data_IF_825488558983
#
_entry.id   IF_825488558983
#
_cell.length_a   1.000
_cell.length_b   1.000
_cell.length_c   1.000
_cell.angle_alpha   90.00
_cell.angle_beta   90.00
_cell.angle_gamma   90.00
#
_symmetry.space_group_name_H-M   'P 1'
#
loop_
_entity.id
_entity.type
_entity.pdbx_description
1 polymer ?
#
# COMPACT_ATOMS: atom_id res chain seq x y z
N UNK A 1 -4.68 6.61 -20.63
CA UNK A 1 -4.80 7.01 -19.56
C UNK A 1 -3.19 7.09 -19.16
N UNK A 2 -2.51 8.46 -18.46
CA UNK A 2 -1.45 8.94 -18.41
C UNK A 2 -0.36 8.31 -17.93
N UNK A 3 1.10 8.26 -18.80
CA UNK A 3 1.62 7.31 -18.31
C UNK A 3 2.81 7.87 -17.23
N UNK A 4 2.62 9.13 -16.51
CA UNK A 4 2.95 9.72 -15.36
C UNK A 4 2.20 9.41 -13.84
N UNK A 5 0.46 9.07 -14.28
CA UNK A 5 0.04 8.29 -13.74
C UNK A 5 0.68 7.38 -12.87
N UNK A 6 0.63 6.49 -14.06
CA UNK A 6 1.08 5.24 -13.75
C UNK A 6 2.09 4.67 -13.25
N UNK A 7 3.52 5.36 -13.44
CA UNK A 7 4.97 6.04 -12.69
C UNK A 7 4.38 6.03 -11.35
N UNK A 8 4.18 7.03 -10.99
CA UNK A 8 4.13 7.81 -9.81
C UNK A 8 3.17 6.65 -8.60
N UNK A 9 2.50 5.95 -8.93
CA UNK A 9 0.93 4.74 -8.87
C UNK A 9 2.33 3.95 -8.38
N UNK A 10 3.62 3.05 -9.60
CA UNK A 10 4.25 1.74 -9.39
C UNK A 10 5.08 2.88 -8.37
N UNK A 11 6.13 3.77 -8.34
CA UNK A 11 6.62 4.23 -6.81
C UNK A 11 6.41 4.20 -5.61
N UNK A 12 4.94 4.52 -5.80
CA UNK A 12 4.49 4.60 -4.08
C UNK A 12 4.39 3.34 -3.53
N UNK A 13 3.90 2.22 -4.42
CA UNK A 13 3.77 1.02 -4.27
C UNK A 13 5.26 0.14 -3.71
N UNK A 14 6.23 0.38 -4.36
CA UNK A 14 7.83 0.14 -3.90
C UNK A 14 7.97 0.91 -2.99
N UNK A 15 7.97 1.96 -2.67
CA UNK A 15 8.26 2.62 -1.08
C UNK A 15 7.68 1.60 -0.52
N UNK A 16 6.49 1.92 -0.50
CA UNK A 16 5.37 1.16 0.37
C UNK A 16 6.02 -0.47 0.84
N UNK A 17 6.20 -1.02 -0.25
CA UNK A 17 6.58 -2.70 -0.01
C UNK A 17 8.31 -2.74 0.49
N UNK A 18 9.10 -1.09 0.53
CA UNK A 18 10.59 -1.24 0.87
C UNK A 18 10.50 -0.83 1.99
N UNK A 19 9.34 -0.05 3.13
CA UNK A 19 9.11 0.27 4.18
C UNK A 19 7.94 -0.49 5.29
N UNK A 20 7.99 -1.38 4.86
CA UNK A 20 6.77 -2.14 5.41
C UNK A 20 7.29 -2.45 6.74
N UNK A 21 6.56 -2.13 8.19
CA UNK A 21 6.67 -2.39 9.18
C UNK A 21 7.91 -3.55 10.00
N UNK A 22 7.38 -4.89 9.21
CA UNK A 22 8.15 -5.51 9.36
C UNK A 22 9.65 -5.86 9.14
N UNK A 23 9.94 -4.77 8.01
CA UNK A 23 11.44 -4.91 7.70
C UNK A 23 12.70 -3.90 8.04
N UNK A 24 13.84 -4.59 8.83
CA UNK A 24 14.48 -3.82 9.64
C UNK A 24 14.86 -2.40 8.97
N UNK A 25 14.35 -1.30 9.43
CA UNK A 25 15.11 -0.05 8.74
C UNK A 25 14.46 0.45 8.33
N UNK A 26 13.10 0.00 7.96
CA UNK A 26 11.70 0.51 8.01
C UNK A 26 11.41 1.80 8.57
N UNK A 27 10.98 2.89 8.19
CA UNK A 27 11.07 4.16 8.25
C UNK A 27 9.21 4.75 8.48
N UNK A 28 8.24 4.22 9.42
CA UNK A 28 6.99 3.75 9.22
C UNK A 28 6.36 5.27 9.59
N UNK A 29 7.21 6.23 9.26
CA UNK A 29 6.48 7.72 8.55
C UNK A 29 6.60 7.88 7.29
N UNK A 30 7.68 7.76 6.80
CA UNK A 30 7.74 7.22 4.98
C UNK A 30 6.57 6.21 4.89
N UNK A 31 6.24 4.84 5.29
CA UNK A 31 5.22 3.80 4.66
C UNK A 31 3.86 4.78 5.02
N UNK A 32 3.63 5.51 6.16
CA UNK A 32 2.13 6.30 6.27
C UNK A 32 1.87 7.23 5.04
N UNK A 33 2.99 8.17 5.18
CA UNK A 33 2.86 9.31 3.87
C UNK A 33 3.08 8.44 2.54
N UNK A 34 3.69 7.36 2.11
CA UNK A 34 3.75 6.60 0.66
C UNK A 34 2.15 6.03 0.92
N UNK A 35 1.51 5.86 1.86
CA UNK A 35 -0.10 5.36 2.02
C UNK A 35 -0.85 6.78 1.89
N UNK A 36 -1.16 7.42 2.36
CA UNK A 36 -1.63 8.66 2.09
C UNK A 36 -1.47 9.28 0.85
N UNK A 37 -0.46 9.06 0.16
CA UNK A 37 0.02 9.74 -1.02
C UNK A 37 -0.89 8.66 -2.25
N UNK A 38 -0.83 7.20 -1.72
CA UNK A 38 -1.53 6.48 -2.83
C UNK A 38 -3.13 6.74 -2.82
N UNK A 39 -3.28 6.25 -1.59
CA UNK A 39 -4.92 6.57 -1.49
C UNK A 39 -5.53 7.85 -1.82
N UNK A 40 -4.70 9.04 -2.24
CA UNK A 40 -5.61 10.04 -2.70
C UNK A 40 -5.50 9.56 -3.94
N UNK A 41 -4.19 9.28 -4.88
CA UNK A 41 -4.03 9.00 -6.11
C UNK A 41 -5.05 8.20 -6.66
N UNK A 42 -5.33 6.83 -6.45
CA UNK A 42 -5.98 5.72 -6.68
C UNK A 42 -7.16 6.06 -5.87
N UNK A 43 -7.63 6.81 -5.36
CA UNK A 43 -9.03 7.23 -4.55
C UNK A 43 -9.46 5.58 -3.74
N UNK A 44 -8.30 4.69 -3.29
CA UNK A 44 -8.80 3.65 -2.33
C UNK A 44 -8.51 3.26 -0.85
N UNK A 45 -9.28 3.10 -0.73
CA UNK A 45 -8.84 3.36 1.31
C UNK A 45 -7.99 2.75 1.67
N UNK A 46 -7.19 2.82 2.57
CA UNK A 46 -6.09 2.28 3.08
C UNK A 46 -5.92 0.72 3.52
N UNK A 47 -6.99 -0.04 4.24
CA UNK A 47 -6.94 -0.82 4.58
C UNK A 47 -7.06 -1.62 3.18
N UNK A 48 -7.88 -1.04 1.88
CA UNK A 48 -7.65 -2.21 0.55
C UNK A 48 -5.93 -2.20 -0.08
N UNK A 49 -5.56 -0.60 0.48
CA UNK A 49 -4.27 -0.96 -0.07
C UNK A 49 -2.75 -1.92 0.93
N UNK A 50 -3.48 -2.22 2.20
CA UNK A 50 -2.74 -2.67 3.23
C UNK A 50 -2.99 -4.29 2.26
N UNK A 51 -4.34 -4.28 2.16
CA UNK A 51 -4.63 -6.00 2.08
C UNK A 51 -4.13 -6.35 0.14
N UNK A 52 -3.92 -5.31 -0.33
CA UNK A 52 -2.57 -5.47 -1.73
C UNK A 52 -1.20 -5.10 -1.17
N UNK A 53 -0.88 -5.10 -0.52
CA UNK A 53 0.62 -5.07 0.10
C UNK A 53 0.48 -6.77 0.98
N UNK A 54 -0.62 -7.66 1.00
CA UNK A 54 -0.63 -8.76 1.47
C UNK A 54 -0.39 -8.62 3.01
N UNK A 55 -0.32 -7.35 3.83
CA UNK A 55 -1.15 -7.18 4.80
C UNK A 55 -2.62 -7.61 5.55
N UNK A 56 -2.94 -8.84 5.69
CA UNK A 56 -4.68 -8.69 5.79
C UNK A 56 -5.01 -7.80 6.76
N UNK A 57 -6.34 -7.09 6.54
CA UNK A 57 -6.63 -6.45 7.99
C UNK A 57 -6.92 -7.65 8.68
N UNK A 58 -6.96 -7.63 10.13
CA UNK A 58 -7.47 -9.02 10.61
C UNK A 58 -8.52 -9.44 10.67
N UNK A 59 -9.52 -8.65 9.65
CA UNK A 59 -10.97 -8.92 9.37
C UNK A 59 -10.88 -9.56 8.13
N UNK A 60 -10.07 -9.53 7.71
CA UNK A 60 -10.27 -10.65 6.48
C UNK A 60 -9.71 -12.02 6.41
N UNK A 61 -9.22 -12.68 7.24
CA UNK A 61 -9.01 -13.83 7.18
C UNK A 61 -10.24 -15.11 6.90
N UNK A 62 -11.41 -14.54 6.59
CA UNK A 62 -12.37 -15.33 7.18
C UNK A 62 -13.21 -15.13 5.26
N UNK A 63 -11.94 -14.81 4.43
CA UNK A 63 -12.54 -14.68 2.99
C UNK A 63 -12.44 -15.35 1.70
N UNK A 64 -12.63 -16.69 2.41
CA UNK A 64 -13.14 -17.97 1.00
C UNK A 64 -13.06 -17.77 -0.41
N UNK A 65 -12.43 -18.68 -0.97
CA UNK A 65 -12.90 -19.48 -2.09
C UNK A 65 -12.13 -19.89 -3.14
N UNK A 66 -12.11 -20.81 -4.00
CA UNK A 66 -12.97 -22.15 -3.80
C UNK A 66 -12.05 -23.24 -4.17
#
# INVERSE_FOLDING_TARGET
>A
MNREFLQRRNALWQRLRLNLPEEPGADSQVFETALTELSILIQWDHSRILAGLGQPDEAEAEGERP
#
